data_IF_062769175704
#
_entry.id   IF_062769175704
#
_cell.length_a   1.000
_cell.length_b   1.000
_cell.length_c   1.000
_cell.angle_alpha   90.00
_cell.angle_beta   90.00
_cell.angle_gamma   90.00
#
_symmetry.space_group_name_H-M   'P 1'
#
loop_
_entity.id
_entity.type
_entity.pdbx_description
1 polymer ?
#
# COMPACT_ATOMS: atom_id res chain seq x y z
N UNK A 1 -26.75 18.23 10.20
CA UNK A 1 -26.06 18.56 9.31
C UNK A 1 -25.25 17.56 8.89
N UNK A 2 -26.46 16.90 7.70
CA UNK A 2 -25.82 15.39 7.97
C UNK A 2 -26.92 14.69 6.04
N UNK A 3 -26.45 15.50 5.31
CA UNK A 3 -27.17 14.96 3.71
C UNK A 3 -26.01 15.51 2.29
N UNK A 4 -24.85 14.54 2.98
CA UNK A 4 -23.69 15.14 1.51
C UNK A 4 -22.84 13.99 1.31
N UNK A 5 -23.00 13.09 1.98
CA UNK A 5 -22.48 12.00 1.62
C UNK A 5 -23.01 10.65 0.98
N UNK A 6 -24.23 10.52 0.65
CA UNK A 6 -25.09 9.54 0.36
C UNK A 6 -25.13 9.96 -1.45
N UNK A 7 -24.26 11.03 -2.05
CA UNK A 7 -24.29 11.09 -3.68
C UNK A 7 -23.46 10.22 -4.26
N UNK A 8 -22.42 10.20 -3.58
CA UNK A 8 -20.91 9.48 -4.50
C UNK A 8 -21.58 8.24 -4.62
N UNK A 9 -21.83 7.07 -3.92
CA UNK A 9 -21.69 5.51 -3.89
C UNK A 9 -22.87 5.52 -4.79
N UNK A 10 -23.58 6.02 -5.09
CA UNK A 10 -24.70 5.54 -6.17
C UNK A 10 -24.47 6.20 -7.52
N UNK A 11 -23.76 7.16 -8.10
CA UNK A 11 -22.79 7.21 -9.20
C UNK A 11 -22.56 6.72 -9.79
N UNK A 12 -21.66 5.71 -9.24
CA UNK A 12 -20.34 4.97 -9.65
C UNK A 12 -20.95 3.83 -10.69
N UNK A 13 -22.30 3.13 -10.21
CA UNK A 13 -22.55 2.48 -11.51
C UNK A 13 -22.96 2.82 -12.76
N UNK A 14 -23.79 4.34 -12.37
CA UNK A 14 -24.43 5.17 -13.64
C UNK A 14 -23.31 5.71 -14.60
N UNK A 15 -22.14 6.03 -14.22
CA UNK A 15 -20.58 6.77 -14.46
C UNK A 15 -20.31 5.94 -15.75
N UNK A 16 -20.23 4.65 -15.12
CA UNK A 16 -19.70 3.24 -16.32
C UNK A 16 -20.42 3.11 -17.50
N UNK A 17 -21.84 3.14 -17.86
CA UNK A 17 -22.76 3.21 -18.34
C UNK A 17 -22.45 4.69 -19.41
N UNK A 18 -22.22 5.25 -18.49
CA UNK A 18 -22.67 7.23 -19.37
C UNK A 18 -21.44 7.25 -20.32
N UNK A 19 -19.93 6.00 -20.27
CA UNK A 19 -18.84 6.56 -21.27
C UNK A 19 -18.36 7.84 -21.01
N UNK A 20 -18.06 7.72 -19.76
CA UNK A 20 -17.47 9.23 -18.54
C UNK A 20 -15.97 9.18 -18.88
N UNK A 21 -15.37 10.10 -19.52
CA UNK A 21 -13.76 10.63 -19.57
C UNK A 21 -12.91 9.84 -18.21
N UNK A 22 -11.79 8.65 -18.23
CA UNK A 22 -10.80 8.50 -17.40
C UNK A 22 -10.77 10.01 -16.54
N UNK A 23 -10.78 11.16 -16.42
CA UNK A 23 -10.68 12.39 -15.80
C UNK A 23 -11.79 12.16 -14.66
N UNK A 24 -13.01 11.79 -15.46
CA UNK A 24 -14.36 12.03 -14.34
C UNK A 24 -14.54 11.64 -13.51
N UNK A 25 -13.92 9.75 -13.83
CA UNK A 25 -13.78 8.71 -12.95
C UNK A 25 -13.06 8.73 -11.56
N UNK A 26 -11.78 10.10 -12.06
CA UNK A 26 -10.96 10.44 -11.05
C UNK A 26 -11.26 11.39 -10.09
N UNK A 27 -12.17 11.95 -10.55
CA UNK A 27 -12.62 13.13 -9.81
C UNK A 27 -13.91 12.93 -9.09
N UNK A 28 -14.23 11.31 -9.09
CA UNK A 28 -15.33 11.20 -8.28
C UNK A 28 -15.07 10.08 -7.47
N UNK A 29 -13.77 9.67 -7.64
CA UNK A 29 -12.71 8.54 -6.39
C UNK A 29 -11.73 8.95 -5.63
N UNK A 30 -11.17 9.90 -6.04
CA UNK A 30 -9.94 10.88 -5.39
C UNK A 30 -10.78 12.20 -4.52
N UNK A 31 -10.51 12.59 -4.05
CA UNK A 31 -10.66 13.82 -2.94
C UNK A 31 -10.04 15.03 -4.11
N UNK A 32 -10.74 16.38 -3.92
CA UNK A 32 -11.14 17.49 -4.81
C UNK A 32 -9.54 17.88 -4.68
N UNK A 33 -8.73 17.93 -5.59
CA UNK A 33 -6.97 18.53 -6.11
C UNK A 33 -7.27 19.48 -4.87
N UNK A 34 -5.80 19.61 -4.23
CA UNK A 34 -5.60 20.90 -3.53
C UNK A 34 -4.51 21.19 -4.27
N UNK A 35 -4.72 22.40 -4.53
CA UNK A 35 -4.23 23.32 -5.92
C UNK A 35 -3.51 24.20 -5.24
N UNK A 36 -3.27 24.26 -3.93
CA UNK A 36 -2.10 25.34 -3.43
C UNK A 36 -0.30 24.80 -4.07
N UNK A 37 -0.01 26.26 -4.74
CA UNK A 37 1.19 25.91 -5.20
C UNK A 37 2.12 26.35 -4.19
N UNK A 38 3.09 25.47 -3.79
CA UNK A 38 4.29 26.29 -3.20
C UNK A 38 5.43 26.75 -4.02
N UNK A 39 5.67 28.18 -3.54
CA UNK A 39 6.38 28.93 -4.37
C UNK A 39 7.39 29.07 -2.89
N UNK A 40 8.85 27.83 -3.67
CA UNK A 40 9.98 27.95 -2.88
C UNK A 40 10.90 29.47 -3.05
N UNK A 41 11.49 30.24 -2.07
CA UNK A 41 12.39 31.04 -2.28
C UNK A 41 13.69 30.57 -2.98
N UNK A 42 13.97 31.31 -4.23
CA UNK A 42 15.45 30.69 -4.13
C UNK A 42 16.56 31.52 -3.17
N UNK A 43 16.82 30.15 -2.28
CA UNK A 43 17.79 30.35 -1.07
C UNK A 43 18.85 29.29 -1.71
N UNK A 44 19.96 30.28 -1.35
CA UNK A 44 21.37 28.95 -1.96
C UNK A 44 21.20 27.47 -1.66
N UNK A 45 21.84 26.61 -2.51
CA UNK A 45 21.43 25.31 -1.82
C UNK A 45 22.20 25.03 -1.03
N UNK A 46 21.61 24.25 0.08
CA UNK A 46 22.66 23.51 1.12
C UNK A 46 23.60 22.59 0.93
N UNK A 47 24.77 22.84 0.98
CA UNK A 47 26.25 21.93 0.28
C UNK A 47 26.05 20.31 1.27
N UNK A 48 25.49 19.96 1.77
CA UNK A 48 25.17 18.77 1.87
C UNK A 48 23.94 18.23 2.85
N UNK A 49 23.74 16.69 2.72
CA UNK A 49 22.00 16.54 3.73
C UNK A 49 22.60 14.97 4.07
N UNK A 50 22.42 14.43 4.97
CA UNK A 50 22.27 13.66 5.54
C UNK A 50 20.96 13.09 5.67
N UNK A 51 21.06 12.16 4.92
CA UNK A 51 19.28 11.50 5.20
C UNK A 51 19.29 9.93 5.73
N UNK A 52 18.46 9.70 6.49
CA UNK A 52 18.24 8.45 6.87
C UNK A 52 16.77 7.49 6.29
N UNK A 53 16.96 7.08 5.29
CA UNK A 53 15.59 6.68 4.10
C UNK A 53 15.66 5.11 4.22
N UNK A 54 14.53 4.30 4.11
CA UNK A 54 14.08 2.93 4.06
C UNK A 54 14.36 2.83 2.44
N UNK A 55 14.58 1.55 1.94
CA UNK A 55 15.54 1.32 0.34
C UNK A 55 14.17 1.63 -0.28
N UNK A 56 12.95 1.93 -0.61
CA UNK A 56 11.83 2.18 -1.11
C UNK A 56 11.58 3.48 -1.09
N UNK A 57 12.19 5.11 -0.08
CA UNK A 57 12.14 6.03 -0.47
C UNK A 57 13.69 6.59 -0.71
N UNK A 58 14.65 6.11 -0.20
CA UNK A 58 16.28 6.74 -0.66
C UNK A 58 16.08 7.44 -2.38
N UNK A 59 15.57 6.63 -3.44
CA UNK A 59 15.11 7.24 -4.64
C UNK A 59 14.93 8.72 -4.71
N UNK A 60 14.05 9.24 -4.14
CA UNK A 60 13.42 10.37 -3.26
C UNK A 60 14.27 11.45 -2.95
N UNK A 61 15.33 11.44 -1.93
CA UNK A 61 16.05 11.82 -1.46
C UNK A 61 17.39 11.93 -2.45
N UNK A 62 17.69 11.19 -3.52
CA UNK A 62 18.84 11.10 -4.52
C UNK A 62 18.66 12.14 -5.49
N UNK A 63 17.13 11.97 -6.24
CA UNK A 63 16.20 13.17 -6.97
C UNK A 63 16.82 14.34 -6.32
N UNK A 64 16.56 14.46 -5.39
CA UNK A 64 16.43 16.10 -4.63
C UNK A 64 17.70 16.34 -4.91
N UNK A 65 19.29 15.19 -4.61
CA UNK A 65 20.66 16.10 -4.69
C UNK A 65 20.94 16.45 -5.69
N UNK A 66 20.90 15.20 -7.00
CA UNK A 66 21.31 15.40 -8.21
C UNK A 66 20.43 16.61 -8.72
N UNK A 67 19.46 17.48 -8.53
CA UNK A 67 18.33 18.45 -9.06
C UNK A 67 19.13 19.60 -8.67
N UNK A 68 19.70 19.40 -7.25
CA UNK A 68 20.10 20.95 -6.29
C UNK A 68 21.72 20.71 -5.96
N UNK A 69 22.12 19.76 -6.85
CA UNK A 69 23.54 19.39 -6.49
C UNK A 69 24.04 19.78 -5.45
N UNK A 70 23.50 19.04 -4.57
CA UNK A 70 23.69 18.77 -3.10
C UNK A 70 24.59 17.35 -2.59
N UNK A 71 25.60 17.34 -1.46
CA UNK A 71 25.95 16.58 -1.36
C UNK A 71 26.08 15.58 -0.46
N UNK A 72 24.78 14.55 -0.73
CA UNK A 72 24.26 13.57 0.06
C UNK A 72 24.87 12.41 0.48
N UNK A 73 24.43 12.22 1.63
CA UNK A 73 24.64 11.29 3.06
C UNK A 73 24.02 10.46 3.14
N UNK A 74 23.75 9.26 2.74
CA UNK A 74 22.73 8.12 3.61
C UNK A 74 23.77 7.23 4.46
N UNK A 75 22.73 7.74 6.03
CA UNK A 75 22.95 7.07 6.94
C UNK A 75 22.22 5.61 7.29
N UNK A 76 22.70 4.66 8.24
CA UNK A 76 21.80 3.58 9.34
C UNK A 76 21.39 4.18 10.60
N UNK A 77 21.84 5.27 10.73
CA UNK A 77 21.32 6.29 12.37
C UNK A 77 20.46 7.04 11.84
N UNK A 78 19.08 6.91 12.46
CA UNK A 78 17.98 7.87 12.33
C UNK A 78 18.81 8.98 13.41
N UNK A 79 19.25 9.11 14.05
CA UNK A 79 19.42 10.47 14.83
C UNK A 79 20.27 10.91 14.65
N UNK A 80 21.24 10.46 13.65
CA UNK A 80 22.70 11.52 13.05
C UNK A 80 21.75 12.13 11.75
N UNK A 81 20.69 11.75 11.41
CA UNK A 81 20.19 11.98 9.99
C UNK A 81 19.64 13.45 10.70
N UNK A 82 19.62 14.30 9.41
CA UNK A 82 19.32 16.03 8.92
C UNK A 82 17.54 15.59 8.66
N UNK A 83 17.71 14.78 7.67
CA UNK A 83 15.79 14.23 7.11
C UNK A 83 15.67 12.95 7.02
N UNK A 84 14.85 12.50 7.76
CA UNK A 84 14.17 10.72 7.31
C UNK A 84 13.21 10.69 6.36
N UNK A 85 13.36 9.79 5.67
CA UNK A 85 12.40 9.60 4.87
C UNK A 85 11.94 8.17 4.95
N UNK A 86 11.04 7.61 6.10
CA UNK A 86 10.78 6.37 6.18
C UNK A 86 9.03 5.86 6.38
N UNK A 87 9.04 4.50 6.15
CA UNK A 87 7.53 4.17 6.19
C UNK A 87 7.13 4.76 7.27
N UNK A 88 7.21 4.84 8.49
CA UNK A 88 6.90 5.30 9.78
C UNK A 88 7.93 6.39 10.40
N UNK A 89 7.39 7.67 10.94
CA UNK A 89 8.67 8.29 11.67
C UNK A 89 8.08 7.90 13.32
N UNK A 90 9.31 7.20 13.84
CA UNK A 90 9.35 6.94 15.28
C UNK A 90 10.47 7.44 16.27
N UNK A 91 10.34 7.97 17.29
CA UNK A 91 11.29 8.63 18.37
C UNK A 91 11.88 9.96 17.83
N UNK A 92 13.06 9.86 18.68
CA UNK A 92 13.16 11.51 18.79
C UNK A 92 12.70 12.49 18.54
N UNK A 93 13.38 13.56 18.36
CA UNK A 93 12.89 15.13 18.59
C UNK A 93 12.60 15.26 16.91
N UNK A 94 11.52 15.23 16.73
CA UNK A 94 11.25 15.79 14.89
C UNK A 94 10.32 16.76 15.50
N UNK A 95 10.93 17.98 14.42
CA UNK A 95 10.32 18.83 14.21
C UNK A 95 9.00 19.15 13.66
N UNK A 96 8.10 20.10 14.55
CA UNK A 96 6.69 20.82 14.02
C UNK A 96 6.63 21.40 13.19
N UNK A 97 6.34 20.98 11.73
CA UNK A 97 6.31 21.09 10.47
C UNK A 97 5.08 22.30 10.71
N UNK A 98 3.98 22.27 11.69
CA UNK A 98 3.31 23.24 11.80
C UNK A 98 4.16 24.89 11.96
N UNK A 99 5.06 24.75 12.83
CA UNK A 99 5.80 25.77 13.46
C UNK A 99 6.52 26.12 12.47
N UNK A 100 6.93 25.94 11.24
CA UNK A 100 7.59 26.35 10.32
C UNK A 100 6.52 27.26 9.02
N UNK A 101 6.72 28.32 8.56
CA UNK A 101 5.60 28.69 7.96
C UNK A 101 5.57 28.30 6.77
N UNK A 102 6.75 27.68 5.78
CA UNK A 102 6.84 26.84 4.90
C UNK A 102 6.52 25.42 4.84
N UNK A 103 6.68 24.80 5.95
CA UNK A 103 6.39 23.76 6.24
C UNK A 103 4.95 23.28 6.39
N UNK A 104 4.68 24.93 7.42
CA UNK A 104 3.19 24.69 7.52
C UNK A 104 1.87 24.79 6.27
N UNK A 105 2.47 25.40 5.28
CA UNK A 105 1.83 25.53 3.89
C UNK A 105 2.14 24.38 2.76
N UNK A 106 3.15 23.62 3.10
CA UNK A 106 3.21 22.23 2.57
C UNK A 106 2.44 21.34 2.98
N UNK A 107 2.26 21.16 4.84
CA UNK A 107 1.19 20.36 5.37
C UNK A 107 -0.11 20.75 5.05
N UNK A 108 -0.11 22.16 4.81
CA UNK A 108 -1.76 22.17 4.17
C UNK A 108 -2.00 21.90 3.13
N UNK A 109 -1.04 21.79 2.37
CA UNK A 109 -1.44 21.29 0.72
C UNK A 109 -1.63 19.61 0.68
N UNK A 110 -1.05 19.09 1.69
CA UNK A 110 -1.29 17.26 2.15
C UNK A 110 -2.81 17.38 3.07
N UNK A 111 -3.18 18.41 3.10
CA UNK A 111 -4.81 18.81 4.12
C UNK A 111 -4.36 17.89 5.56
N UNK A 112 -2.89 18.33 6.01
CA UNK A 112 -2.73 18.49 7.11
C UNK A 112 -2.73 19.44 8.21
N UNK A 113 -3.47 19.82 9.13
CA UNK A 113 -3.97 21.11 10.00
C UNK A 113 -3.26 21.05 11.47
N UNK A 114 -2.82 19.92 11.61
CA UNK A 114 -2.76 20.00 13.62
C UNK A 114 -1.26 19.43 13.56
N UNK A 115 -0.45 20.00 14.46
CA UNK A 115 0.47 19.39 14.99
C UNK A 115 1.43 17.74 14.74
N UNK A 116 1.70 18.10 12.98
CA UNK A 116 1.93 17.17 12.61
C UNK A 116 3.65 16.93 12.73
N UNK A 117 4.66 16.06 12.99
CA UNK A 117 5.86 16.14 12.85
C UNK A 117 6.56 15.51 11.32
N UNK A 118 5.37 15.34 10.50
CA UNK A 118 5.53 15.02 9.66
C UNK A 118 4.99 15.47 8.40
N UNK A 119 5.18 15.14 7.11
CA UNK A 119 4.63 15.62 5.67
C UNK A 119 4.83 13.72 4.98
N UNK A 120 3.68 13.51 4.45
CA UNK A 120 3.01 12.30 3.91
C UNK A 120 4.02 12.00 2.73
N UNK A 121 4.66 11.21 1.89
CA UNK A 121 4.90 11.20 0.89
C UNK A 121 4.26 10.78 -0.24
N UNK A 122 3.03 10.25 0.22
CA UNK A 122 1.88 9.78 -0.47
C UNK A 122 1.04 8.36 -0.92
N UNK A 123 0.43 7.74 -1.37
CA UNK A 123 -0.36 6.06 -1.19
C UNK A 123 0.53 5.96 -2.50
N UNK A 124 0.85 3.99 -2.42
CA UNK A 124 0.61 3.39 -3.34
C UNK A 124 -0.07 2.47 -3.78
N UNK A 125 -0.36 1.54 -4.81
CA UNK A 125 -1.22 0.60 -4.21
C UNK A 125 -0.64 -0.58 -4.01
N UNK A 126 -1.90 -1.46 -3.14
CA UNK A 126 -1.26 -2.48 -2.30
C UNK A 126 -1.90 -3.54 -2.75
N UNK A 127 -1.47 -4.84 -2.57
CA UNK A 127 -2.39 -6.50 -2.87
C UNK A 127 -1.04 -7.40 -3.60
N UNK A 128 -1.85 -8.40 -4.23
CA UNK A 128 -0.59 -9.64 -4.63
C UNK A 128 0.00 -9.12 -5.98
N UNK A 129 0.59 -8.51 -6.32
CA UNK A 129 1.79 -8.95 -7.16
C UNK A 129 2.35 -10.20 -7.93
N UNK A 130 2.17 -10.24 -9.45
CA UNK A 130 2.65 -11.02 -9.50
C UNK A 130 3.09 -10.99 -11.37
N UNK A 131 3.78 -12.09 -12.46
CA UNK A 131 3.96 -12.04 -13.47
C UNK A 131 2.64 -12.12 -14.09
N UNK A 132 2.76 -11.08 -15.27
CA UNK A 132 2.00 -11.52 -15.87
C UNK A 132 1.82 -12.58 -17.48
N UNK A 133 2.84 -13.04 -17.22
CA UNK A 133 2.97 -13.80 -18.44
C UNK A 133 3.09 -15.35 -17.76
N UNK A 134 3.54 -15.00 -16.22
CA UNK A 134 3.19 -16.48 -15.32
C UNK A 134 1.69 -16.93 -15.09
N UNK A 135 0.90 -15.85 -15.05
CA UNK A 135 -0.33 -16.18 -14.81
C UNK A 135 -0.88 -16.41 -16.37
N UNK A 136 -0.83 -15.57 -17.24
CA UNK A 136 -1.28 -15.89 -18.86
C UNK A 136 -0.71 -17.35 -19.16
N UNK A 137 0.31 -18.12 -18.79
CA UNK A 137 0.65 -19.60 -19.00
C UNK A 137 -0.43 -20.09 -18.31
N UNK A 138 -0.70 -20.02 -17.25
CA UNK A 138 -1.04 -21.00 -15.82
C UNK A 138 -2.87 -21.04 -16.28
N UNK A 139 -3.00 -19.93 -16.85
CA UNK A 139 -4.92 -19.55 -16.91
C UNK A 139 -5.33 -19.21 -18.10
N UNK A 140 -4.39 -19.18 -19.35
CA UNK A 140 -5.01 -17.87 -20.44
C UNK A 140 -4.69 -16.12 -19.97
N UNK A 141 -5.52 -15.73 -20.92
CA UNK A 141 -5.83 -14.32 -21.24
C UNK A 141 -6.22 -13.51 -19.90
N UNK A 142 -7.12 -14.25 -19.63
CA UNK A 142 -8.45 -13.44 -18.98
C UNK A 142 -7.69 -13.55 -17.54
N UNK A 143 -6.79 -14.14 -17.19
CA UNK A 143 -6.49 -14.70 -15.84
C UNK A 143 -6.27 -13.58 -14.91
N UNK A 144 -5.76 -12.38 -15.06
CA UNK A 144 -6.12 -10.95 -14.13
C UNK A 144 -7.38 -10.66 -13.97
N UNK A 145 -7.89 -10.62 -14.87
CA UNK A 145 -9.36 -10.60 -14.09
C UNK A 145 -10.19 -11.71 -13.43
N UNK A 146 -10.25 -12.74 -13.82
CA UNK A 146 -10.71 -13.95 -13.59
C UNK A 146 -9.90 -13.68 -11.85
N UNK A 147 -8.54 -13.58 -11.32
CA UNK A 147 -8.52 -13.17 -10.40
C UNK A 147 -8.91 -12.30 -9.40
N UNK A 148 -8.72 -11.24 -10.28
CA UNK A 148 -9.62 -9.85 -9.57
C UNK A 148 -10.82 -9.72 -9.03
N UNK A 149 -11.70 -10.72 -9.76
CA UNK A 149 -13.11 -11.08 -9.51
C UNK A 149 -13.63 -11.91 -8.48
N UNK A 150 -12.69 -12.84 -8.26
CA UNK A 150 -13.00 -14.13 -7.89
C UNK A 150 -13.06 -14.03 -5.94
N UNK A 151 -14.10 -14.91 -6.01
CA UNK A 151 -14.78 -14.73 -3.94
C UNK A 151 -13.82 -14.83 -3.68
N UNK A 152 -13.26 -15.12 -2.06
CA UNK A 152 -12.83 -16.03 -0.97
C UNK A 152 -12.51 -17.37 -1.24
N UNK A 153 -13.55 -17.85 -1.45
CA UNK A 153 -13.85 -19.47 -1.46
C UNK A 153 -12.52 -19.58 -2.90
N UNK A 154 -12.98 -19.07 -3.64
CA UNK A 154 -12.46 -19.30 -5.32
C UNK A 154 -11.26 -18.79 -4.86
N UNK A 155 -10.66 -17.86 -4.31
CA UNK A 155 -9.66 -17.39 -4.32
C UNK A 155 -8.36 -18.81 -3.48
N UNK A 156 -9.28 -19.16 -2.45
CA UNK A 156 -8.53 -20.36 -1.61
C UNK A 156 -8.57 -21.32 -2.04
N UNK A 157 -9.21 -21.83 -2.60
CA UNK A 157 -9.40 -22.87 -3.15
C UNK A 157 -8.48 -22.99 -4.38
N UNK A 158 -8.46 -21.76 -5.35
CA UNK A 158 -7.55 -21.75 -6.02
C UNK A 158 -5.74 -21.97 -5.54
N UNK A 159 -5.52 -20.94 -4.85
CA UNK A 159 -4.37 -21.28 -4.20
C UNK A 159 -3.90 -22.83 -3.58
N UNK A 160 -4.58 -23.32 -2.92
CA UNK A 160 -4.00 -24.47 -2.25
C UNK A 160 -4.11 -25.37 -3.77
N UNK A 161 -4.93 -25.56 -4.77
CA UNK A 161 -4.97 -26.26 -6.24
C UNK A 161 -3.60 -25.74 -6.92
N UNK A 162 -2.83 -24.86 -6.34
CA UNK A 162 -1.71 -24.11 -6.99
C UNK A 162 -0.60 -24.60 -6.60
N UNK A 163 -0.80 -24.45 -5.30
CA UNK A 163 0.46 -25.16 -4.70
C UNK A 163 0.56 -26.58 -4.66
N UNK A 164 -0.19 -27.52 -4.59
CA UNK A 164 -0.40 -28.82 -4.98
C UNK A 164 0.35 -29.09 -6.26
N UNK A 165 -0.20 -28.34 -7.32
CA UNK A 165 0.18 -28.47 -8.40
C UNK A 165 1.80 -27.86 -9.03
N UNK A 166 2.08 -26.81 -8.03
CA UNK A 166 3.81 -26.34 -8.73
C UNK A 166 4.33 -27.45 -7.59
N UNK A 167 3.85 -28.34 -6.66
CA UNK A 167 4.88 -29.14 -6.19
C UNK A 167 4.88 -30.44 -7.49
N UNK A 168 3.20 -30.76 -7.81
CA UNK A 168 3.55 -31.69 -8.90
C UNK A 168 2.61 -32.03 -10.16
N UNK A 169 2.95 -31.09 -10.89
CA UNK A 169 1.93 -30.49 -12.12
C UNK A 169 1.40 -31.47 -13.12
N UNK A 170 0.02 -31.17 -12.89
CA UNK A 170 -0.82 -32.45 -13.45
C UNK A 170 -2.23 -31.27 -13.86
N UNK A 171 -2.84 -31.28 -14.88
CA UNK A 171 -4.21 -30.77 -15.29
C UNK A 171 -5.02 -30.71 -14.23
N UNK A 172 -5.84 -29.77 -13.46
CA UNK A 172 -6.76 -29.38 -12.53
C UNK A 172 -7.28 -28.31 -12.71
N UNK A 173 -8.49 -28.65 -12.63
CA UNK A 173 -9.85 -27.42 -12.45
C UNK A 173 -9.62 -26.78 -11.45
N UNK A 174 -9.55 -25.30 -11.44
CA UNK A 174 -9.64 -24.43 -10.73
C UNK A 174 -11.13 -22.79 -10.96
N UNK A 175 -11.94 -22.97 -10.19
CA UNK A 175 -13.09 -22.43 -10.98
C UNK A 175 -12.43 -20.62 -9.86
N UNK A 176 -12.99 -19.34 -11.12
CA UNK A 176 -12.58 -18.01 -10.93
C UNK A 176 -13.21 -17.47 -11.03
N UNK A 177 -14.23 -15.94 -10.21
CA UNK A 177 -15.62 -15.61 -10.84
C UNK A 177 -16.42 -16.04 -11.49
N UNK A 178 -16.45 -17.78 -10.90
CA UNK A 178 -17.66 -17.97 -11.64
C UNK A 178 -17.30 -19.11 -13.22
N UNK A 179 -16.23 -19.07 -13.28
CA UNK A 179 -15.63 -19.55 -14.27
C UNK A 179 -14.39 -20.89 -14.21
N UNK A 180 -14.31 -21.64 -15.06
CA UNK A 180 -13.75 -22.84 -14.96
C UNK A 180 -12.29 -22.73 -15.88
N UNK A 181 -11.33 -23.01 -15.18
CA UNK A 181 -10.03 -22.60 -15.75
C UNK A 181 -9.27 -24.29 -15.45
N UNK A 182 -7.93 -24.14 -16.71
CA UNK A 182 -6.91 -25.69 -16.35
C UNK A 182 -6.04 -25.29 -16.24
N UNK A 183 -5.58 -25.31 -15.01
CA UNK A 183 -4.47 -25.88 -14.96
C UNK A 183 -3.34 -26.94 -15.68
N UNK A 184 -2.44 -26.38 -16.23
CA UNK A 184 -1.99 -27.15 -17.74
C UNK A 184 -1.00 -28.28 -17.32
N UNK A 185 -1.29 -29.26 -18.00
CA UNK A 185 -0.26 -31.47 -17.21
C UNK A 185 0.99 -30.92 -16.70
N UNK A 186 1.81 -29.56 -17.37
CA UNK A 186 3.51 -30.08 -17.25
C UNK A 186 3.41 -28.01 -16.71
N UNK A 187 4.34 -27.96 -16.22
CA UNK A 187 4.62 -26.38 -15.81
C UNK A 187 5.33 -25.87 -17.04
N UNK A 188 4.62 -24.64 -17.28
CA UNK A 188 5.07 -23.51 -18.33
C UNK A 188 6.57 -23.06 -18.00
N UNK A 189 7.58 -23.01 -18.85
CA UNK A 189 8.66 -22.23 -19.05
C UNK A 189 8.37 -21.02 -18.11
N UNK A 190 7.42 -19.81 -18.59
CA UNK A 190 6.91 -19.04 -17.61
C UNK A 190 7.18 -18.66 -16.28
N UNK A 191 6.63 -19.90 -15.88
CA UNK A 191 6.42 -20.27 -14.32
C UNK A 191 7.52 -20.86 -13.56
N UNK A 192 8.61 -20.20 -12.99
CA UNK A 192 9.37 -20.25 -12.33
C UNK A 192 9.21 -20.35 -10.93
N UNK A 193 7.99 -20.40 -10.76
CA UNK A 193 7.67 -20.34 -8.91
C UNK A 193 7.90 -22.24 -8.69
N UNK A 194 8.19 -21.99 -7.11
CA UNK A 194 8.23 -23.00 -6.21
C UNK A 194 7.09 -23.03 -5.53
N UNK A 195 6.39 -22.20 -5.01
CA UNK A 195 6.00 -21.86 -4.12
C UNK A 195 4.21 -20.81 -4.35
N UNK A 196 3.41 -20.78 -3.69
CA UNK A 196 2.46 -19.49 -4.17
C UNK A 196 2.85 -18.03 -3.74
N UNK A 197 2.79 -18.08 -2.92
CA UNK A 197 3.68 -16.49 -1.80
C UNK A 197 5.03 -16.64 -1.67
N UNK A 198 5.38 -15.06 -1.66
CA UNK A 198 6.69 -14.54 -1.32
C UNK A 198 6.30 -14.33 0.11
N UNK A 199 7.57 -14.32 0.81
CA UNK A 199 6.96 -12.72 1.69
C UNK A 199 6.58 -11.67 1.89
N UNK A 200 5.73 -11.13 2.32
CA UNK A 200 5.23 -10.16 2.06
C UNK A 200 6.16 -8.62 2.40
N UNK A 201 6.71 -7.39 1.41
CA UNK A 201 7.09 -6.56 1.61
C UNK A 201 6.67 -5.55 2.87
N UNK A 202 5.58 -5.84 3.30
CA UNK A 202 4.65 -4.30 4.11
C UNK A 202 3.56 -5.30 4.83
N UNK A 203 3.70 -5.82 6.14
CA UNK A 203 2.71 -6.77 6.88
C UNK A 203 1.71 -5.99 6.67
N UNK A 204 1.93 -4.64 7.83
CA UNK A 204 1.22 -3.96 8.04
C UNK A 204 -0.12 -3.31 7.49
N UNK A 205 0.32 -2.80 6.37
CA UNK A 205 -0.67 -2.39 5.22
C UNK A 205 -1.84 -3.52 4.68
N UNK A 206 -1.82 -4.73 5.15
CA UNK A 206 -2.48 -5.71 5.02
C UNK A 206 -3.96 -5.25 5.80
N UNK A 207 -4.12 -4.83 6.82
CA UNK A 207 -4.90 -4.99 8.28
C UNK A 207 -5.47 -3.54 7.77
N UNK A 208 -5.04 -2.74 6.89
CA UNK A 208 -5.86 -1.52 5.91
C UNK A 208 -7.34 -2.08 5.62
N UNK A 209 -7.75 -3.36 4.98
CA UNK A 209 -8.49 -3.64 4.67
C UNK A 209 -9.84 -4.41 5.93
N UNK A 210 -9.49 -4.49 6.88
CA UNK A 210 -9.91 -4.89 8.60
C UNK A 210 -10.49 -3.25 8.89
N UNK A 211 -9.59 -2.46 8.61
CA UNK A 211 -10.46 -1.17 9.37
C UNK A 211 -11.08 -0.26 8.45
N UNK A 212 -10.83 -0.84 6.75
CA UNK A 212 -12.21 0.00 5.97
C UNK A 212 -13.49 -1.13 5.75
N UNK A 213 -13.13 -2.30 6.06
CA UNK A 213 -14.56 -3.31 6.61
C UNK A 213 -15.39 -2.72 7.93
N UNK A 214 -14.85 -2.30 8.73
CA UNK A 214 -14.94 -1.45 9.86
C UNK A 214 -16.00 -0.05 9.46
N UNK A 215 -15.46 0.47 8.44
CA UNK A 215 -15.74 1.89 8.58
C UNK A 215 -14.81 2.63 9.25
N UNK A 216 -13.38 2.63 9.76
CA UNK A 216 -12.60 3.32 10.62
C UNK A 216 -13.18 3.72 11.79
N UNK A 217 -14.25 2.67 12.49
CA UNK A 217 -14.56 2.50 13.64
C UNK A 217 -13.53 1.60 14.33
N UNK A 218 -13.09 2.08 15.40
CA UNK A 218 -12.02 1.46 16.08
C UNK A 218 -12.46 0.74 17.27
N UNK A 219 -13.51 -0.09 17.17
CA UNK A 219 -13.82 -0.92 18.41
C UNK A 219 -13.82 -2.76 18.37
N UNK A 220 -13.66 -3.03 19.08
CA UNK A 220 -13.93 -4.86 19.31
C UNK A 220 -14.72 -4.78 18.49
N UNK A 221 -15.82 -4.85 18.68
CA UNK A 221 -17.42 -5.36 17.51
C UNK A 221 -17.03 -4.95 16.53
N UNK A 222 -16.40 -3.91 16.07
CA UNK A 222 -16.69 -3.27 14.73
C UNK A 222 -15.23 -4.29 13.98
N UNK A 223 -14.33 -4.45 14.46
CA UNK A 223 -12.99 -5.13 14.09
C UNK A 223 -12.71 -6.17 13.97
N UNK A 224 -13.73 -7.23 15.20
CA UNK A 224 -13.12 -8.71 15.93
C UNK A 224 -13.57 -9.65 14.26
N UNK A 225 -15.21 -8.80 13.15
CA UNK A 225 -14.83 -9.97 11.98
C UNK A 225 -14.11 -9.67 10.61
N UNK A 226 -13.86 -8.81 10.61
CA UNK A 226 -13.04 -8.02 9.46
C UNK A 226 -11.41 -8.73 10.09
N UNK A 227 -11.07 -8.77 11.31
CA UNK A 227 -9.67 -9.22 11.64
C UNK A 227 -9.20 -10.89 11.84
N UNK A 228 -10.60 -11.14 12.09
CA UNK A 228 -10.42 -12.99 11.17
C UNK A 228 -10.32 -13.10 9.75
N UNK A 229 -11.21 -12.35 9.24
CA UNK A 229 -10.82 -11.92 7.54
C UNK A 229 -9.24 -11.94 6.75
N UNK A 230 -8.70 -10.94 7.92
CA UNK A 230 -7.18 -10.52 7.84
C UNK A 230 -6.56 -12.26 8.38
N UNK A 231 -6.75 -12.81 9.34
CA UNK A 231 -6.21 -14.19 9.84
C UNK A 231 -5.99 -15.05 8.74
N UNK A 232 -7.60 -15.24 8.24
CA UNK A 232 -7.57 -16.37 7.58
C UNK A 232 -6.87 -16.45 5.98
N UNK A 233 -6.59 -14.85 5.18
CA UNK A 233 -5.87 -14.26 4.46
C UNK A 233 -3.81 -14.37 4.71
N UNK A 234 -3.65 -13.91 6.08
CA UNK A 234 -2.42 -14.44 6.16
C UNK A 234 -1.78 -15.75 6.91
N UNK A 235 -3.11 -16.56 7.50
CA UNK A 235 -2.80 -18.04 7.42
C UNK A 235 -2.25 -19.18 6.06
N UNK A 236 -3.34 -18.38 5.18
CA UNK A 236 -3.42 -19.38 3.59
C UNK A 236 -1.68 -18.82 2.92
N UNK A 237 -1.28 -17.83 3.34
CA UNK A 237 -0.11 -17.23 2.66
C UNK A 237 1.03 -18.00 3.60
N UNK A 238 0.76 -17.76 4.63
CA UNK A 238 2.14 -19.13 5.77
C UNK A 238 1.71 -20.05 4.99
N UNK A 239 0.77 -20.80 4.92
CA UNK A 239 0.58 -22.31 4.66
C UNK A 239 1.29 -22.82 3.40
N UNK A 240 0.90 -21.54 2.63
CA UNK A 240 1.66 -21.83 0.52
C UNK A 240 2.82 -21.00 0.45
N UNK A 241 3.79 -20.54 1.43
CA UNK A 241 4.96 -19.79 1.22
C UNK A 241 5.66 -20.45 0.98
N UNK A 242 6.43 -19.88 -0.50
CA UNK A 242 7.58 -20.56 -1.24
C UNK A 242 8.92 -20.50 -0.33
N UNK A 243 9.86 -21.22 -0.84
CA UNK A 243 11.23 -21.49 -0.11
C UNK A 243 11.79 -20.89 -0.11
N UNK A 244 11.49 -19.56 -1.19
CA UNK A 244 12.82 -18.50 -1.40
C UNK A 244 11.65 -17.37 -2.38
N UNK A 245 11.91 -15.83 -1.54
CA UNK A 245 11.05 -14.87 -2.83
C UNK A 245 10.84 -14.89 -3.67
N UNK A 246 12.45 -14.98 -4.60
CA UNK A 246 12.60 -15.21 -5.85
C UNK A 246 11.72 -16.00 -6.52
N UNK A 247 11.23 -17.11 -5.97
CA UNK A 247 10.67 -18.17 -6.59
C UNK A 247 9.17 -18.57 -5.80
N UNK A 248 8.41 -17.10 -5.87
CA UNK A 248 6.52 -17.73 -5.54
C UNK A 248 6.08 -16.87 -7.05
N UNK A 249 4.65 -17.51 -6.57
CA UNK A 249 3.88 -16.58 -8.20
C UNK A 249 3.17 -14.83 -7.56
N UNK A 250 2.97 -15.11 -6.72
CA UNK A 250 2.67 -13.87 -5.83
C UNK A 250 3.04 -13.37 -4.84
N UNK A 251 3.17 -11.72 -4.54
CA UNK A 251 4.25 -11.09 -3.53
C UNK A 251 3.19 -10.07 -3.22
N UNK A 252 2.78 -9.54 -1.67
CA UNK A 252 2.02 -8.96 -1.27
C UNK A 252 2.72 -7.54 -0.98
N UNK A 253 2.77 -6.82 -1.38
CA UNK A 253 3.82 -5.74 -1.31
C UNK A 253 2.92 -4.56 -1.97
N UNK A 254 3.02 -2.66 -2.03
CA UNK A 254 3.28 -1.88 -2.41
C UNK A 254 3.76 -1.92 -3.34
N UNK A 255 3.09 -0.81 -4.37
CA UNK A 255 4.26 -1.10 -5.93
C UNK A 255 5.61 -0.25 -6.01
N UNK A 256 5.51 0.49 -4.45
CA UNK A 256 7.01 1.40 -4.41
C UNK A 256 8.19 0.00 -3.95
N UNK A 257 7.98 -0.71 -3.03
CA UNK A 257 8.38 -1.53 -2.56
C UNK A 257 9.03 -2.75 -3.84
N UNK A 258 8.13 -2.66 -4.78
CA UNK A 258 8.74 -3.72 -5.26
C UNK A 258 9.66 -2.55 -6.47
N UNK A 259 9.21 -1.23 -6.97
CA UNK A 259 10.41 -0.97 -8.11
C UNK A 259 11.77 -0.71 -7.12
N UNK A 260 11.76 -0.63 -5.92
CA UNK A 260 13.19 -0.62 -4.97
C UNK A 260 13.84 -1.61 -5.22
N UNK A 261 13.17 -2.89 -5.23
CA UNK A 261 13.48 -4.14 -5.54
C UNK A 261 14.06 -4.29 -6.96
N UNK A 262 12.62 -4.53 -7.63
CA UNK A 262 13.18 -5.30 -8.87
C UNK A 262 13.49 -3.78 -9.73
N UNK A 263 12.90 -3.28 -10.16
CA UNK A 263 13.52 -1.59 -10.64
C UNK A 263 12.26 -1.36 -11.78
N UNK A 264 12.13 -0.87 -12.59
CA UNK A 264 11.08 -0.08 -13.37
C UNK A 264 10.38 -0.98 -14.22
N UNK A 265 11.72 -1.78 -15.25
CA UNK A 265 11.82 -2.67 -16.41
C UNK A 265 10.86 -4.05 -15.86
N UNK A 266 11.51 -4.40 -14.60
CA UNK A 266 10.92 -5.63 -14.54
C UNK A 266 9.66 -5.77 -14.29
N UNK A 267 9.11 -4.50 -13.02
CA UNK A 267 7.49 -4.43 -12.84
C UNK A 267 6.86 -3.87 -13.95
N UNK A 268 7.23 -3.68 -15.28
CA UNK A 268 6.33 -3.56 -16.23
C UNK A 268 5.81 -4.55 -16.63
N UNK A 269 5.94 -6.18 -16.51
CA UNK A 269 5.62 -6.98 -16.61
C UNK A 269 4.83 -7.79 -15.70
N UNK A 270 4.49 -7.10 -14.14
CA UNK A 270 3.72 -7.35 -13.09
C UNK A 270 2.15 -6.92 -13.66
N UNK A 271 1.12 -7.89 -12.43
CA UNK A 271 0.29 -7.41 -12.39
C UNK A 271 -0.20 -7.45 -11.12
N UNK A 272 -1.49 -6.89 -11.08
CA UNK A 272 -2.33 -6.63 -9.42
C UNK A 272 -3.31 -7.31 -9.11
N UNK A 273 -3.43 -8.86 -8.16
CA UNK A 273 -4.73 -8.60 -7.70
C UNK A 273 -4.92 -7.96 -6.12
N UNK A 274 -5.88 -7.75 -6.15
CA UNK A 274 -6.63 -7.11 -5.09
C UNK A 274 -5.94 -7.98 -3.45
N UNK A 275 -5.86 -7.40 -2.15
CA UNK A 275 -5.53 -8.18 -1.32
C UNK A 275 -6.77 -8.91 -0.85
N UNK A 276 -6.90 -10.22 -0.78
CA UNK A 276 -7.88 -10.94 -0.58
C UNK A 276 -8.33 -11.13 0.49
N UNK A 277 -9.73 -11.32 1.60
CA UNK A 277 -9.83 -11.41 2.76
C UNK A 277 -10.91 -12.23 2.91
N UNK A 278 -11.27 -13.10 3.52
CA UNK A 278 -12.17 -14.06 4.17
C UNK A 278 -13.09 -12.82 5.10
N UNK A 279 -14.12 -12.14 4.22
CA UNK A 279 -14.49 -11.50 5.32
C UNK A 279 -16.37 -12.04 5.35
N UNK A 280 -16.82 -12.19 6.35
CA UNK A 280 -18.21 -12.87 6.31
C UNK A 280 -19.21 -11.54 6.37
N UNK A 281 -20.45 -11.79 5.49
CA UNK A 281 -20.86 -10.08 5.19
C UNK A 281 -22.34 -10.25 7.00
N UNK A 282 -21.86 -11.12 7.71
CA UNK A 282 -22.34 -10.72 9.08
C UNK A 282 -21.25 -9.71 9.95
N UNK A 283 -20.70 -9.96 9.10
CA UNK A 283 -19.61 -9.59 10.44
C UNK A 283 -19.27 -8.05 9.97
N UNK A 284 -20.21 -7.36 8.95
CA UNK A 284 -20.40 -5.96 9.12
C UNK A 284 -21.15 -5.22 9.33
N UNK A 285 -19.94 -3.70 9.96
CA UNK A 285 -21.42 -2.65 10.57
C UNK A 285 -21.60 -1.70 9.50
N UNK A 286 -21.56 -1.77 8.47
CA UNK A 286 -22.69 -0.70 7.76
C UNK A 286 -23.04 -1.46 6.18
N UNK A 287 -24.32 -1.67 6.38
CA UNK A 287 -24.98 -1.70 4.85
C UNK A 287 -24.45 -0.61 3.82
N UNK A 288 -23.75 0.31 3.70
CA UNK A 288 -23.09 1.05 2.56
C UNK A 288 -22.33 0.45 1.70
N UNK A 289 -21.13 -0.39 2.71
CA UNK A 289 -20.04 -1.57 1.77
C UNK A 289 -20.55 -2.97 1.15
N UNK A 290 -21.08 -2.98 -0.04
CA UNK A 290 -21.31 -4.22 -0.78
C UNK A 290 -19.71 -4.73 -0.53
N UNK A 291 -19.63 -5.80 0.40
CA UNK A 291 -17.82 -6.32 0.78
C UNK A 291 -17.34 -7.14 -0.54
N UNK A 292 -18.55 -7.90 -1.74
CA UNK A 292 -17.88 -8.42 -2.40
C UNK A 292 -17.14 -7.63 -3.27
N UNK A 293 -17.60 -6.04 -3.50
CA UNK A 293 -16.86 -5.10 -4.35
C UNK A 293 -15.77 -4.32 -3.43
N UNK A 294 -15.50 -4.46 -2.67
CA UNK A 294 -14.29 -4.41 -1.49
C UNK A 294 -12.95 -5.07 -1.86
N UNK A 295 -13.60 -6.80 -2.30
CA UNK A 295 -12.48 -7.59 -2.48
C UNK A 295 -11.54 -8.02 -4.36
N UNK A 296 -12.96 -6.96 -4.66
CA UNK A 296 -12.89 -6.38 -6.38
C UNK A 296 -12.02 -5.48 -6.71
N UNK A 297 -11.86 -4.32 -5.22
CA UNK A 297 -10.81 -3.09 -5.50
C UNK A 297 -9.30 -3.05 -4.97
N UNK A 298 -8.15 -2.78 -5.51
CA UNK A 298 -7.18 -2.88 -4.54
C UNK A 298 -6.91 -1.70 -3.54
N UNK A 299 -6.12 -1.63 -2.62
CA UNK A 299 -5.99 -0.65 -1.42
C UNK A 299 -4.75 0.12 -1.71
N UNK A 300 -5.19 1.49 -1.66
CA UNK A 300 -4.31 2.66 -1.70
C UNK A 300 -3.80 2.24 -0.18
N UNK A 301 -2.02 1.90 -0.22
CA UNK A 301 -1.59 1.85 1.25
C UNK A 301 -0.32 3.14 1.28
N UNK A 302 -0.11 3.24 2.49
CA UNK A 302 0.65 4.85 2.30
C UNK A 302 2.16 4.59 2.32
N UNK A 303 2.61 5.21 1.66
CA UNK A 303 4.35 4.92 1.16
C UNK A 303 5.52 5.15 2.13
N UNK A 304 4.95 6.24 3.22
CA UNK A 304 6.00 6.95 4.31
C UNK A 304 5.76 8.39 4.11
N UNK A 305 6.81 9.02 5.47
CA UNK A 305 6.50 10.16 5.21
C UNK A 305 7.82 10.95 5.34
N UNK A 306 8.17 12.12 4.81
CA UNK A 306 9.33 12.99 5.54
C UNK A 306 9.12 13.14 6.87
N UNK A 307 10.31 13.40 7.53
CA UNK A 307 10.41 14.01 9.34
C UNK A 307 11.28 14.55 8.92
N UNK A 308 11.77 15.25 9.72
CA UNK A 308 12.81 16.51 10.17
C UNK A 308 13.50 16.08 11.94
N UNK A 309 14.70 16.09 11.62
CA UNK A 309 15.35 16.25 13.30
C UNK A 309 15.62 17.48 13.44
N UNK A 310 14.81 17.62 14.83
CA UNK A 310 14.89 19.10 15.30
C UNK A 310 16.40 19.17 16.15
N UNK A 311 17.04 18.31 16.08
CA UNK A 311 18.41 18.26 17.00
C UNK A 311 19.48 18.39 15.98
N UNK A 312 19.53 18.33 14.74
CA UNK A 312 20.65 18.79 13.67
C UNK A 312 20.98 19.63 13.93
N UNK A 313 22.14 20.43 13.13
CA UNK A 313 22.77 21.82 12.86
C UNK A 313 21.97 22.13 12.38
N UNK A 314 22.15 23.66 12.48
CA UNK A 314 21.70 25.02 11.94
C UNK A 314 21.43 24.97 10.44
N UNK A 315 22.62 24.22 9.86
CA UNK A 315 22.94 23.84 7.99
C UNK A 315 22.37 22.54 7.55
N UNK A 316 22.26 21.95 8.50
CA UNK A 316 21.58 20.43 8.30
C UNK A 316 19.78 20.91 8.78
N UNK A 317 19.54 21.59 9.24
CA UNK A 317 17.83 21.62 9.57
C UNK A 317 17.58 22.64 8.01
N UNK A 318 18.53 23.58 7.70
CA UNK A 318 18.19 24.39 6.56
C UNK A 318 18.14 23.06 5.35
N UNK A 319 18.69 22.15 5.19
CA UNK A 319 19.17 21.55 4.47
C UNK A 319 17.84 20.25 4.26
N UNK A 320 17.30 19.89 5.22
CA UNK A 320 16.48 19.16 5.92
C UNK A 320 14.91 20.02 5.32
N UNK A 321 15.03 20.97 5.37
CA UNK A 321 13.64 21.77 5.14
C UNK A 321 13.40 21.97 3.26
N UNK A 322 14.99 22.33 2.97
CA UNK A 322 14.95 22.60 1.75
C UNK A 322 14.16 21.41 1.09
N UNK A 323 15.05 20.08 0.96
CA UNK A 323 14.62 18.93 0.56
C UNK A 323 12.65 18.70 0.77
N UNK A 324 12.32 18.89 2.05
CA UNK A 324 10.85 18.41 2.38
C UNK A 324 10.14 19.37 1.32
N UNK A 325 10.60 20.61 1.61
CA UNK A 325 10.26 21.73 0.43
C UNK A 325 9.63 21.54 -0.74
N UNK A 326 10.99 20.86 -1.47
CA UNK A 326 11.60 20.40 -2.61
C UNK A 326 10.57 19.30 -2.91
N UNK A 327 10.28 18.29 -2.47
CA UNK A 327 9.40 17.08 -2.77
C UNK A 327 7.91 17.67 -2.71
N UNK A 328 7.49 19.07 -2.29
CA UNK A 328 6.31 19.31 -1.79
C UNK A 328 6.06 20.59 -2.67
N UNK A 329 7.26 20.88 -3.90
CA UNK A 329 6.93 21.99 -4.86
C UNK A 329 6.51 21.37 -6.30
N UNK A 330 5.84 22.26 -7.18
CA UNK A 330 5.64 21.45 -8.42
C UNK A 330 6.87 21.56 -9.38
N UNK A 331 6.18 20.05 -10.11
CA UNK A 331 7.58 20.08 -11.25
C UNK A 331 8.15 18.92 -10.86
N UNK A 332 10.21 19.42 -10.78
CA UNK A 332 10.74 18.20 -10.52
C UNK A 332 10.31 17.70 -9.00
N UNK A 333 10.23 18.27 -7.80
CA UNK A 333 9.79 17.59 -6.85
C UNK A 333 8.73 16.54 -6.93
N UNK A 334 7.76 17.42 -7.52
CA UNK A 334 6.31 16.32 -7.72
C UNK A 334 6.93 14.97 -8.37
N UNK A 335 7.41 15.65 -10.03
CA UNK A 335 8.15 14.43 -10.69
C UNK A 335 8.91 13.06 -9.54
N UNK A 336 9.59 13.84 -9.01
CA UNK A 336 10.11 12.50 -8.20
C UNK A 336 9.56 11.76 -7.16
N UNK A 337 7.97 12.33 -6.81
CA UNK A 337 7.46 11.36 -5.68
C UNK A 337 6.31 10.39 -7.50
N UNK A 338 6.05 11.03 -8.07
CA UNK A 338 5.13 10.14 -9.00
C UNK A 338 5.75 9.62 -9.91
N UNK A 339 7.01 9.95 -10.52
CA UNK A 339 7.46 9.04 -11.94
C UNK A 339 9.05 8.59 -11.03
N UNK A 340 9.48 8.66 -9.95
CA UNK A 340 10.54 8.02 -9.31
C UNK A 340 10.41 7.05 -8.33
N UNK A 341 9.33 7.88 -7.45
CA UNK A 341 8.60 6.67 -6.51
C UNK A 341 7.55 5.84 -6.91
N UNK A 342 7.10 6.36 -7.95
CA UNK A 342 5.67 5.64 -8.50
C UNK A 342 4.30 6.23 -7.50
N UNK A 343 4.14 7.01 -6.83
CA UNK A 343 3.39 7.68 -5.87
C UNK A 343 2.20 8.15 -6.31
N UNK A 344 1.12 7.87 -6.15
CA UNK A 344 -0.07 8.77 -6.08
C UNK A 344 0.52 10.14 -4.80
N UNK A 345 0.64 11.57 -5.32
CA UNK A 345 0.98 12.55 -3.86
C UNK A 345 -0.54 12.70 -2.77
N UNK A 346 -0.12 13.02 -2.17
CA UNK A 346 -1.17 13.89 -0.77
C UNK A 346 -2.14 14.27 -1.38
N UNK A 347 -1.72 15.14 -2.43
CA UNK A 347 -2.65 16.20 -3.27
C UNK A 347 -3.45 15.16 -4.55
N UNK A 348 -3.01 14.43 -4.91
CA UNK A 348 -3.95 13.49 -5.65
C UNK A 348 -3.13 13.34 -7.08
N UNK A 349 -1.95 13.59 -6.94
CA UNK A 349 -1.46 13.91 -8.65
C UNK A 349 -0.68 12.43 -8.47
N UNK A 350 -1.10 11.65 -9.80
CA UNK A 350 -0.28 10.82 -10.25
C UNK A 350 0.13 11.16 -12.11
N UNK A 351 1.41 10.23 -12.26
CA UNK A 351 1.81 10.34 -13.85
C UNK A 351 1.72 8.87 -14.11
N UNK A 352 1.77 9.12 -15.66
CA UNK A 352 1.33 7.82 -16.63
C UNK A 352 2.76 7.69 -17.35
N UNK A 353 3.28 8.74 -16.92
CA UNK A 353 5.08 8.79 -17.42
C UNK A 353 6.06 7.59 -17.37
N UNK A 354 5.60 7.33 -16.21
CA UNK A 354 6.34 5.54 -16.16
C UNK A 354 5.28 4.52 -16.12
N UNK A 355 5.46 3.47 -16.34
CA UNK A 355 4.63 2.08 -16.66
C UNK A 355 4.25 2.08 -15.38
N UNK A 356 4.17 2.25 -14.38
CA UNK A 356 3.79 1.86 -12.87
C UNK A 356 3.31 2.72 -12.73
N UNK A 357 3.54 4.79 -12.91
CA UNK A 357 2.85 5.38 -12.67
C UNK A 357 1.41 5.58 -13.82
N UNK A 358 1.58 4.64 -14.64
CA UNK A 358 0.54 4.59 -16.02
C UNK A 358 -0.28 2.93 -15.23
N UNK A 359 -0.14 2.23 -14.30
CA UNK A 359 -0.84 1.42 -14.05
C UNK A 359 -2.36 1.81 -12.89
N UNK A 360 -0.97 2.85 -12.31
CA UNK A 360 -2.02 3.53 -10.69
C UNK A 360 -3.10 3.87 -11.48
N UNK A 361 -2.95 5.11 -12.61
CA UNK A 361 -3.40 5.57 -13.15
C UNK A 361 -4.84 4.60 -14.16
N UNK A 362 -4.42 3.63 -14.50
CA UNK A 362 -5.47 2.68 -14.72
C UNK A 362 -6.42 2.32 -13.76
N UNK A 363 -5.40 1.71 -12.92
CA UNK A 363 -6.27 1.26 -11.64
C UNK A 363 -7.26 2.22 -11.00
N UNK A 364 -6.71 3.37 -10.92
CA UNK A 364 -7.65 4.29 -10.15
C UNK A 364 -9.05 5.19 -10.97
N UNK A 365 -8.80 4.45 -12.51
CA UNK A 365 -9.83 4.74 -13.14
C UNK A 365 -10.90 3.48 -13.05
N UNK A 366 -10.47 2.21 -12.30
CA UNK A 366 -10.98 1.08 -11.59
C UNK A 366 -12.16 0.94 -10.64
N UNK A 367 -11.63 2.39 -9.85
CA UNK A 367 -12.06 2.22 -8.36
C UNK A 367 -10.75 1.61 -7.49
N UNK A 368 -10.12 2.31 -6.53
CA UNK A 368 -9.36 2.17 -5.44
C UNK A 368 -9.87 2.64 -4.16
N UNK A 369 -9.42 1.68 -3.12
CA UNK A 369 -9.89 1.40 -1.43
C UNK A 369 -8.58 2.58 -1.17
N UNK A 370 -9.37 4.12 -0.18
CA UNK A 370 -7.97 4.58 0.74
C UNK A 370 -7.55 3.41 1.93
N UNK A 371 -6.16 3.44 2.04
CA UNK A 371 -5.96 2.54 3.31
C UNK A 371 -5.90 3.50 4.27
N UNK A 372 -6.31 3.21 6.01
CA UNK A 372 -5.32 3.99 6.79
C UNK A 372 -4.18 3.88 7.24
N UNK A 373 -3.80 5.27 7.35
CA UNK A 373 -2.26 5.68 7.83
C UNK A 373 -2.20 4.93 9.38
N UNK A 374 -1.18 4.18 9.50
CA UNK A 374 -0.68 3.23 10.86
C UNK A 374 0.61 4.41 11.26
N UNK A 375 0.65 4.86 12.50
CA UNK A 375 1.83 5.06 13.04
C UNK A 375 2.90 4.12 13.79
N UNK A 376 4.00 3.88 13.29
CA UNK A 376 5.32 2.99 13.79
C UNK A 376 5.03 2.14 14.56
N UNK A 377 4.17 2.60 15.73
CA UNK A 377 4.48 1.53 17.04
C UNK A 377 3.18 0.45 16.86
N UNK A 378 1.88 1.23 16.11
CA UNK A 378 1.11 -0.05 15.49
C UNK A 378 1.68 -0.94 14.14
N UNK A 379 1.93 -0.18 13.27
CA UNK A 379 2.55 -0.99 12.45
C UNK A 379 3.33 -2.40 12.64
N UNK A 380 4.62 -1.85 13.34
CA UNK A 380 5.33 -2.98 14.25
C UNK A 380 4.35 -3.90 14.69
N UNK A 381 3.59 -3.58 15.82
CA UNK A 381 2.84 -4.24 16.46
C UNK A 381 2.36 -5.27 15.87
N UNK A 382 1.24 -5.05 14.56
CA UNK A 382 0.23 -5.96 13.93
C UNK A 382 1.95 -6.35 12.69
N UNK A 383 2.48 -6.32 12.45
CA UNK A 383 3.97 -7.12 11.57
C UNK A 383 4.42 -7.78 12.88
N UNK A 384 4.45 -7.69 14.52
CA UNK A 384 5.07 -8.87 14.81
C UNK A 384 3.97 -9.88 14.95
N UNK A 385 2.40 -9.16 14.99
CA UNK A 385 1.00 -10.35 15.30
C UNK A 385 1.56 -10.86 14.08
N UNK A 386 1.31 -11.05 12.58
CA UNK A 386 1.60 -11.59 11.61
C UNK A 386 2.88 -12.84 11.54
N UNK A 387 4.27 -12.48 12.17
CA UNK A 387 5.14 -12.56 12.43
C UNK A 387 4.83 -14.20 13.24
N UNK A 388 3.93 -13.67 14.25
CA UNK A 388 3.88 -14.69 15.24
C UNK A 388 2.89 -15.98 14.25
N UNK A 389 2.47 -15.97 13.53
CA UNK A 389 1.87 -17.52 13.02
C UNK A 389 3.20 -17.93 12.32
N UNK A 390 4.28 -17.28 12.12
CA UNK A 390 5.27 -17.93 10.73
C UNK A 390 5.81 -19.36 11.65
N UNK A 391 5.72 -20.21 12.17
CA UNK A 391 5.87 -21.22 12.52
C UNK A 391 5.13 -22.25 13.46
N UNK A 392 3.43 -21.97 12.91
CA UNK A 392 2.63 -22.19 13.33
C UNK A 392 1.69 -23.65 12.68
N UNK A 393 2.12 -24.84 12.88
CA UNK A 393 2.14 -25.84 12.11
C UNK A 393 0.16 -25.86 12.10
N UNK A 394 -0.29 -25.91 13.24
CA UNK A 394 -2.04 -26.18 13.20
C UNK A 394 -2.59 -24.36 13.11
N UNK A 395 -3.74 -24.40 12.20
CA UNK A 395 -4.75 -23.59 12.51
C UNK A 395 -5.79 -23.68 13.21
N UNK A 396 -5.69 -23.34 14.77
CA UNK A 396 -6.23 -23.80 15.81
C UNK A 396 -7.09 -22.35 15.71
N UNK A 397 -8.41 -23.02 16.84
CA UNK A 397 -9.30 -21.41 17.21
C UNK A 397 -8.77 -20.67 18.38
N UNK A 398 -7.84 -20.98 19.10
CA UNK A 398 -6.85 -20.59 20.06
C UNK A 398 -5.95 -19.40 19.39
N UNK A 399 -5.00 -19.59 18.72
CA UNK A 399 -4.19 -18.95 17.27
C UNK A 399 -5.43 -17.94 16.79
N UNK A 400 -6.45 -18.59 16.51
CA UNK A 400 -7.33 -17.06 15.58
C UNK A 400 -7.35 -15.95 16.39
N UNK A 401 -8.12 -16.39 18.05
CA UNK A 401 -8.29 -15.89 18.89
C UNK A 401 -7.30 -14.65 19.51
N UNK A 402 -6.05 -15.42 19.68
CA UNK A 402 -4.81 -14.81 19.85
C UNK A 402 -3.94 -13.62 18.74
N UNK A 403 -4.76 -13.63 17.70
CA UNK A 403 -4.26 -13.20 16.55
C UNK A 403 -5.10 -12.05 16.42
N UNK A 404 -6.61 -12.38 16.63
CA UNK A 404 -7.37 -11.29 16.64
C UNK A 404 -7.16 -10.30 17.79
N UNK A 405 -7.35 -10.66 19.51
CA UNK A 405 -6.94 -10.11 20.16
C UNK A 405 -5.72 -9.39 19.92
N UNK A 406 -4.99 -9.50 19.42
CA UNK A 406 -3.11 -8.58 19.36
C UNK A 406 -3.25 -7.59 18.38
N UNK A 407 -3.94 -7.79 17.33
CA UNK A 407 -4.61 -7.20 16.08
C UNK A 407 -5.67 -5.44 17.21
N UNK A 408 -6.35 -6.28 17.72
CA UNK A 408 -7.08 -5.26 18.43
C UNK A 408 -6.48 -4.02 19.83
N UNK A 409 -5.40 -4.92 20.21
CA UNK A 409 -5.20 -4.32 20.97
C UNK A 409 -3.88 -3.02 20.72
N UNK A 410 -2.85 -3.45 19.20
CA UNK A 410 -2.65 -2.62 18.53
C UNK A 410 -3.00 -1.48 17.94
N UNK A 411 -4.01 -2.13 17.30
CA UNK A 411 -5.43 -0.67 17.03
C UNK A 411 -6.20 0.52 18.04
N UNK A 412 -5.84 0.32 19.17
CA UNK A 412 -6.07 0.32 20.34
C UNK A 412 -7.56 0.40 21.14
N UNK A 413 -8.27 -0.32 19.85
CA UNK A 413 -9.66 -1.27 20.01
C UNK A 413 -9.79 -2.17 21.18
N UNK A 414 -9.36 -1.75 22.33
CA UNK A 414 -9.50 -3.16 23.15
C UNK A 414 -10.52 -3.01 23.73
N UNK A 415 -11.05 -4.07 24.89
CA UNK A 415 -12.21 -4.76 24.99
C UNK A 415 -13.02 -3.48 25.82
N UNK A 416 -14.33 -3.07 25.76
CA UNK A 416 -14.72 -1.75 26.50
C UNK A 416 -14.67 -2.63 27.74
N UNK A 417 -13.86 -2.06 29.01
CA UNK A 417 -14.30 -2.26 30.50
C UNK A 417 -15.60 -2.80 30.70
N UNK A 418 -15.85 -3.55 30.64
CA UNK A 418 -17.67 -3.79 31.68
C UNK A 418 -17.44 -3.40 32.95
#
# INVERSE_FOLDING_TARGET
>A
MQTRKTAAALALPALLLAGCSLADVQAAVLPAENTATIETAPTAAPQSLTVYASASLAPAARAYADAQGVALTVTDDAGAADLLLVDHASGGSLLDVTSDTLLAAAAARADITDNANTLPLGRSLYGYWASKDALTALLGDDAVTALQGATWDEWSDFVETLSAWLAAPKAAVVTLSGQDYTLPETKPDAVKATGVFAQPADRAAGYSAAILAADGTYTADALTGPLNGVYSAVALEWDNMADSETNAVFRRAKLTDLLAEYGSDACQGMVLVPFKCNFDESDLTTDEYNLDGLLDYPVLADVGCIAINAGTSADGLKAAKGAALWLYSNGEGEDALTETLGVITPWNTASDATALGAMQVEQAGIGILPGTALDAATADALTANELALQGSESRTKAERTAFVKAALAALGAGETAE
#
